data_IF_758878857256
#
_entry.id   IF_758878857256
#
_cell.length_a   1.000
_cell.length_b   1.000
_cell.length_c   1.000
_cell.angle_alpha   90.00
_cell.angle_beta   90.00
_cell.angle_gamma   90.00
#
_symmetry.space_group_name_H-M   'P 1'
#
loop_
_entity.id
_entity.type
_entity.pdbx_description
1 polymer ?
#
# COMPACT_ATOMS: atom_id res chain seq x y z
N UNK A 1 7.55 -14.85 17.85
CA UNK A 1 7.20 -14.34 16.29
C UNK A 1 8.07 -15.14 15.18
N UNK A 2 8.96 -16.24 15.67
CA UNK A 2 10.11 -16.84 14.96
C UNK A 2 9.54 -17.85 13.69
N UNK A 3 8.30 -18.04 13.92
CA UNK A 3 7.84 -18.41 12.61
C UNK A 3 7.15 -18.00 11.45
N UNK A 4 7.26 -16.73 11.34
CA UNK A 4 7.10 -15.66 10.69
C UNK A 4 7.47 -15.87 9.01
N UNK A 5 9.01 -15.91 8.61
CA UNK A 5 9.67 -16.65 7.96
C UNK A 5 9.13 -17.70 7.25
N UNK A 6 9.07 -19.09 8.03
CA UNK A 6 8.28 -20.42 7.27
C UNK A 6 6.96 -20.34 7.08
N UNK A 7 6.15 -19.40 7.54
CA UNK A 7 4.47 -19.10 7.38
C UNK A 7 4.66 -18.61 6.03
N UNK A 8 5.43 -17.47 5.94
CA UNK A 8 5.58 -16.35 4.58
C UNK A 8 5.50 -17.11 3.76
N UNK A 9 7.26 -17.86 3.43
CA UNK A 9 7.65 -19.16 2.38
C UNK A 9 6.05 -19.86 1.97
N UNK A 10 5.76 -20.75 3.01
CA UNK A 10 4.42 -21.31 2.78
C UNK A 10 3.18 -20.63 1.97
N UNK A 11 3.07 -19.13 2.87
CA UNK A 11 1.79 -18.74 2.19
C UNK A 11 2.48 -18.41 0.86
N UNK A 12 3.31 -18.03 0.61
CA UNK A 12 4.07 -17.33 -0.47
C UNK A 12 4.04 -18.93 -1.66
N UNK A 13 4.15 -19.60 -1.92
CA UNK A 13 4.29 -21.18 -2.43
C UNK A 13 2.82 -21.48 -2.65
N UNK A 14 2.26 -21.50 -1.61
CA UNK A 14 0.73 -21.59 -1.78
C UNK A 14 -0.14 -21.03 -2.57
N UNK A 15 -0.12 -19.54 -2.96
CA UNK A 15 -0.56 -18.76 -3.71
C UNK A 15 0.06 -18.82 -5.17
N UNK A 16 1.29 -19.27 -5.42
CA UNK A 16 1.80 -19.37 -6.77
C UNK A 16 1.16 -20.86 -6.95
N UNK A 17 0.96 -21.83 -6.18
CA UNK A 17 0.73 -23.21 -6.41
C UNK A 17 -0.94 -23.07 -7.13
N UNK A 18 -1.55 -22.07 -6.09
CA UNK A 18 -3.40 -22.31 -6.20
C UNK A 18 -3.57 -21.11 -7.56
N UNK A 19 -2.93 -20.61 -8.00
CA UNK A 19 -2.92 -19.44 -8.91
C UNK A 19 -2.40 -20.09 -10.29
N UNK A 20 -1.62 -21.06 -10.35
CA UNK A 20 -1.47 -21.79 -11.43
C UNK A 20 -2.69 -22.56 -11.64
N UNK A 21 -3.09 -23.48 -10.59
CA UNK A 21 -3.79 -24.32 -10.42
C UNK A 21 -5.15 -23.70 -11.02
N UNK A 22 -5.84 -22.47 -10.76
CA UNK A 22 -6.53 -22.07 -10.94
C UNK A 22 -6.88 -21.55 -12.63
N UNK A 23 -5.72 -21.05 -12.80
CA UNK A 23 -5.20 -20.53 -13.99
C UNK A 23 -5.35 -21.50 -15.34
N UNK A 24 -4.68 -23.10 -15.09
CA UNK A 24 -4.58 -24.26 -16.00
C UNK A 24 -6.36 -24.51 -15.95
N UNK A 25 -6.65 -24.61 -15.24
CA UNK A 25 -8.11 -25.24 -15.46
C UNK A 25 -9.39 -24.49 -15.55
N UNK A 26 -8.78 -22.57 -15.98
CA UNK A 26 -9.64 -21.43 -17.00
C UNK A 26 -10.51 -21.10 -16.30
N UNK A 27 -10.29 -20.86 -14.36
CA UNK A 27 -11.26 -20.67 -13.52
C UNK A 27 -11.35 -19.13 -13.34
N UNK A 28 -9.44 -19.17 -13.27
CA UNK A 28 -9.10 -17.58 -13.13
C UNK A 28 -9.55 -16.40 -13.51
N UNK A 29 -9.69 -16.49 -15.39
CA UNK A 29 -10.12 -16.13 -16.14
C UNK A 29 -11.62 -15.09 -16.28
N UNK A 30 -11.45 -14.03 -16.64
CA UNK A 30 -12.43 -13.21 -17.26
C UNK A 30 -11.92 -11.70 -17.45
N UNK A 31 -12.96 -11.97 -19.09
CA UNK A 31 -12.59 -10.63 -19.96
C UNK A 31 -12.91 -8.90 -19.31
N UNK A 32 -12.36 -8.41 -19.13
CA UNK A 32 -12.96 -7.01 -18.93
C UNK A 32 -12.75 -6.53 -20.17
N UNK A 33 -14.05 -5.52 -20.39
CA UNK A 33 -14.28 -5.07 -21.99
C UNK A 33 -13.14 -4.37 -22.65
N UNK A 34 -12.02 -4.83 -23.17
CA UNK A 34 -11.13 -4.16 -24.02
C UNK A 34 -10.01 -4.50 -24.28
N UNK A 35 -9.69 -6.13 -22.86
CA UNK A 35 -8.64 -6.74 -22.79
C UNK A 35 -8.27 -7.65 -23.39
N UNK A 36 -8.51 -7.79 -24.70
CA UNK A 36 -8.87 -8.73 -25.61
C UNK A 36 -7.56 -9.31 -25.88
N UNK A 37 -7.47 -10.63 -26.18
CA UNK A 37 -6.06 -11.65 -26.15
C UNK A 37 -5.32 -10.94 -27.25
N UNK A 38 -4.20 -10.80 -27.61
CA UNK A 38 -3.45 -9.94 -28.77
C UNK A 38 -3.53 -7.98 -28.38
N UNK A 39 -4.32 -7.69 -27.94
CA UNK A 39 -4.22 -6.29 -27.75
C UNK A 39 -3.65 -5.53 -26.96
N UNK A 40 -3.09 -4.57 -27.34
CA UNK A 40 -1.89 -4.26 -26.12
C UNK A 40 -2.81 -3.40 -24.97
N UNK A 41 -2.85 -3.74 -23.48
CA UNK A 41 -3.16 -3.71 -22.19
C UNK A 41 -2.99 -2.20 -22.04
N UNK A 42 -3.52 -1.71 -20.85
CA UNK A 42 -3.13 0.10 -20.65
C UNK A 42 -2.23 0.29 -19.84
N UNK A 43 -1.44 -1.50 -19.38
CA UNK A 43 0.28 -1.34 -18.57
C UNK A 43 1.29 -1.40 -19.90
N UNK A 44 0.87 -1.10 -20.62
CA UNK A 44 1.96 -1.65 -22.37
C UNK A 44 2.72 -3.01 -22.57
N UNK A 45 1.57 -4.05 -22.13
CA UNK A 45 1.80 -5.29 -22.42
C UNK A 45 0.86 -5.88 -23.06
N UNK A 46 1.30 -6.66 -24.40
CA UNK A 46 0.29 -7.50 -25.27
C UNK A 46 -0.31 -8.46 -24.32
N UNK A 47 -1.69 -8.31 -24.32
CA UNK A 47 -2.34 -9.85 -23.48
C UNK A 47 -2.25 -11.21 -23.86
N UNK A 48 -1.67 -11.78 -23.21
CA UNK A 48 -1.66 -13.29 -23.79
C UNK A 48 -3.01 -14.23 -23.60
N UNK A 49 -3.47 -15.46 -24.22
CA UNK A 49 -4.09 -16.08 -24.06
C UNK A 49 -3.37 -17.47 -23.09
N UNK A 50 -2.33 -17.34 -22.50
CA UNK A 50 -1.71 -18.16 -21.47
C UNK A 50 -2.42 -18.34 -20.46
N UNK A 51 -1.45 -18.78 -19.06
CA UNK A 51 -1.53 -18.62 -17.58
C UNK A 51 -1.53 -17.64 -17.15
N UNK A 52 -1.05 -16.15 -17.59
CA UNK A 52 -1.01 -15.10 -17.18
C UNK A 52 -1.27 -14.14 -18.40
N UNK A 53 -2.13 -13.37 -18.01
CA UNK A 53 -2.81 -11.84 -19.17
C UNK A 53 -1.61 -11.56 -19.59
N UNK A 54 -0.72 -10.69 -18.28
CA UNK A 54 0.45 -9.93 -18.81
C UNK A 54 1.53 -11.09 -18.30
N UNK A 55 2.24 -11.45 -18.64
CA UNK A 55 3.34 -12.06 -17.92
C UNK A 55 4.52 -11.29 -17.86
N UNK A 56 5.23 -10.28 -18.29
CA UNK A 56 5.93 -10.00 -17.94
C UNK A 56 5.80 -8.86 -16.82
N UNK A 57 4.81 -8.29 -16.17
CA UNK A 57 4.25 -7.56 -15.37
C UNK A 57 4.10 -8.26 -14.22
N UNK A 58 3.23 -9.69 -14.98
CA UNK A 58 2.95 -10.59 -13.82
C UNK A 58 3.55 -11.25 -12.72
N UNK A 59 5.23 -11.82 -13.61
CA UNK A 59 6.17 -12.30 -12.82
C UNK A 59 7.23 -11.25 -11.89
N UNK A 60 6.95 -9.86 -12.76
CA UNK A 60 8.01 -8.96 -12.08
C UNK A 60 7.53 -8.87 -10.98
N UNK A 61 6.34 -9.45 -10.45
CA UNK A 61 5.70 -9.24 -8.91
C UNK A 61 6.53 -10.21 -7.86
N UNK A 62 7.28 -11.02 -8.49
CA UNK A 62 8.26 -11.90 -7.85
C UNK A 62 9.02 -11.59 -6.73
N UNK A 63 9.43 -9.95 -7.41
CA UNK A 63 10.29 -9.28 -6.39
C UNK A 63 9.80 -8.73 -5.52
N UNK A 64 8.62 -8.18 -5.37
CA UNK A 64 8.26 -8.07 -4.41
C UNK A 64 8.22 -8.76 -3.67
N UNK A 65 7.85 -10.13 -3.49
CA UNK A 65 7.65 -11.32 -2.45
C UNK A 65 9.27 -12.07 -2.14
N UNK A 66 10.08 -11.88 -3.17
CA UNK A 66 11.35 -12.32 -2.83
C UNK A 66 11.99 -10.97 -1.75
N UNK A 67 11.77 -9.81 -2.01
CA UNK A 67 12.15 -8.84 -1.41
C UNK A 67 11.59 -8.76 0.20
N UNK A 68 10.33 -8.75 0.90
CA UNK A 68 10.05 -9.23 1.85
C UNK A 68 10.30 -10.15 2.46
N UNK A 69 10.17 -11.34 2.07
CA UNK A 69 10.83 -12.57 2.65
C UNK A 69 12.38 -12.44 3.13
N UNK A 70 13.00 -11.85 2.09
CA UNK A 70 14.59 -11.07 2.83
C UNK A 70 14.36 -10.24 3.49
N UNK A 71 13.34 -9.24 3.66
CA UNK A 71 13.38 -8.81 5.05
C UNK A 71 12.97 -9.40 6.15
N UNK A 72 12.20 -10.57 6.21
CA UNK A 72 11.90 -11.83 6.93
C UNK A 72 13.19 -12.78 7.51
N UNK A 73 13.80 -13.07 6.68
CA UNK A 73 15.42 -13.29 6.84
C UNK A 73 16.16 -12.62 7.64
N UNK A 74 16.25 -11.41 7.13
CA UNK A 74 17.49 -10.49 7.96
C UNK A 74 16.93 -10.48 9.39
N UNK A 75 15.53 -10.23 9.49
CA UNK A 75 14.71 -10.11 10.93
C UNK A 75 15.18 -11.47 11.75
N UNK A 76 14.60 -12.34 11.19
CA UNK A 76 14.46 -13.68 11.70
C UNK A 76 16.56 -13.69 12.42
N UNK A 77 17.03 -13.57 11.36
CA UNK A 77 17.99 -13.61 12.19
C UNK A 77 18.97 -12.47 13.46
N UNK A 78 18.45 -11.93 13.05
CA UNK A 78 18.27 -10.72 14.23
C UNK A 78 17.47 -11.61 15.38
N UNK A 79 16.79 -12.18 15.60
CA UNK A 79 16.40 -12.95 16.64
C UNK A 79 14.81 -11.89 17.19
N UNK A 80 13.97 -12.32 18.07
CA UNK A 80 13.35 -11.11 18.99
C UNK A 80 13.59 -9.68 19.25
N UNK A 81 13.19 -8.91 18.89
CA UNK A 81 13.90 -7.57 19.35
C UNK A 81 13.67 -7.64 20.79
N UNK A 82 14.59 -6.93 21.32
CA UNK A 82 14.34 -6.87 22.65
C UNK A 82 13.55 -5.27 23.15
N UNK A 83 12.89 -5.78 24.69
CA UNK A 83 12.00 -4.44 24.75
C UNK A 83 12.66 -3.29 24.72
N UNK A 84 13.99 -3.04 25.00
CA UNK A 84 14.62 -1.91 25.06
C UNK A 84 15.41 -1.44 23.64
N UNK A 85 14.96 -2.18 22.40
CA UNK A 85 15.47 -1.45 21.35
C UNK A 85 15.08 -0.10 20.67
N UNK A 86 15.52 0.77 20.91
CA UNK A 86 15.23 2.03 20.52
C UNK A 86 14.42 1.74 18.73
N UNK A 87 14.63 1.39 17.69
CA UNK A 87 14.34 0.96 16.48
C UNK A 87 13.62 -0.53 16.33
N UNK A 88 11.78 -0.37 15.77
CA UNK A 88 10.99 -0.94 15.62
C UNK A 88 11.44 -1.80 14.19
N UNK A 89 12.28 -1.77 13.50
CA UNK A 89 12.60 -2.41 11.93
C UNK A 89 14.25 -2.87 12.45
N UNK A 90 14.86 -3.54 13.98
CA UNK A 90 15.36 -4.28 13.75
C UNK A 90 14.41 -5.49 14.98
N UNK A 91 14.87 -6.95 14.45
CA UNK A 91 14.42 -7.92 15.38
C UNK A 91 12.89 -8.95 14.82
N UNK A 92 11.98 -9.60 14.81
CA UNK A 92 10.88 -9.73 14.64
C UNK A 92 10.61 -8.98 16.39
N UNK A 93 9.00 -8.03 15.44
CA UNK A 93 8.35 -7.79 16.21
C UNK A 93 7.23 -7.70 15.54
N UNK A 94 6.00 -7.25 15.91
CA UNK A 94 4.55 -6.77 15.05
C UNK A 94 4.52 -5.85 14.25
N UNK A 95 5.38 -4.63 14.08
CA UNK A 95 5.45 -3.86 13.28
C UNK A 95 6.20 -3.62 11.92
N UNK A 96 7.61 -4.64 12.35
CA UNK A 96 8.44 -5.11 11.46
C UNK A 96 8.26 -6.21 10.64
N UNK A 97 7.49 -7.27 11.12
CA UNK A 97 6.50 -8.39 10.82
C UNK A 97 5.55 -7.57 9.51
N UNK A 98 4.39 -7.02 10.19
CA UNK A 98 3.47 -5.84 9.25
C UNK A 98 4.01 -5.59 8.33
N UNK A 99 5.28 -4.73 8.07
CA UNK A 99 5.45 -4.25 7.35
C UNK A 99 6.29 -5.18 6.38
N UNK A 100 6.98 -5.73 6.21
CA UNK A 100 7.88 -7.45 5.85
C UNK A 100 6.38 -7.66 5.21
N UNK A 101 5.09 -8.46 6.00
CA UNK A 101 3.71 -8.75 5.45
C UNK A 101 3.76 -7.78 4.29
N UNK A 102 2.97 -6.26 4.52
CA UNK A 102 2.64 -5.57 3.45
C UNK A 102 3.65 -5.51 2.08
N UNK A 103 4.90 -5.70 2.22
CA UNK A 103 5.83 -5.90 1.22
C UNK A 103 5.49 -6.94 0.33
N UNK A 104 5.35 -8.20 1.06
CA UNK A 104 5.15 -9.58 0.33
C UNK A 104 4.14 -9.43 -0.30
N UNK A 105 2.80 -8.53 -0.32
CA UNK A 105 1.53 -8.75 -0.63
C UNK A 105 1.36 -8.23 -1.49
N UNK A 106 2.24 -6.76 -1.82
CA UNK A 106 2.31 -6.00 -2.96
C UNK A 106 2.27 -7.50 -4.13
N UNK A 107 2.99 -8.18 -4.21
CA UNK A 107 3.39 -9.10 -5.21
C UNK A 107 2.01 -9.75 -5.77
N UNK A 108 1.45 -10.74 -4.70
CA UNK A 108 0.08 -11.06 -4.93
C UNK A 108 -1.23 -10.58 -5.27
N UNK A 109 -1.07 -9.27 -4.68
CA UNK A 109 -2.03 -8.29 -5.18
C UNK A 109 -2.42 -7.91 -7.04
N UNK A 110 -0.97 -7.45 -7.28
CA UNK A 110 -0.65 -6.65 -8.74
C UNK A 110 -0.59 -7.99 -9.31
N UNK A 111 0.09 -9.31 -9.02
CA UNK A 111 0.36 -10.33 -9.55
C UNK A 111 -1.03 -10.80 -10.00
N UNK A 112 -2.71 -10.86 -9.66
CA UNK A 112 -3.51 -10.77 -9.56
C UNK A 112 -4.37 -9.88 -10.36
N UNK A 113 -4.08 -9.12 -10.11
CA UNK A 113 -4.28 -7.69 -11.40
C UNK A 113 -4.03 -8.31 -12.78
N UNK A 114 -2.88 -8.14 -12.97
CA UNK A 114 -2.13 -8.49 -14.23
C UNK A 114 -2.02 -9.68 -14.62
N UNK A 115 -1.89 -11.15 -13.83
CA UNK A 115 -2.07 -12.18 -14.04
C UNK A 115 -3.77 -12.33 -14.63
N UNK A 116 -4.95 -11.83 -14.26
CA UNK A 116 -6.35 -12.17 -14.49
C UNK A 116 -6.93 -11.43 -15.21
N UNK A 117 -7.01 -10.16 -15.58
CA UNK A 117 -7.49 -8.96 -16.10
C UNK A 117 -9.11 -9.55 -15.21
N UNK A 118 -9.09 -9.28 -14.15
CA UNK A 118 -10.02 -9.49 -13.29
C UNK A 118 -10.42 -8.17 -12.78
N UNK A 119 -11.75 -7.89 -12.45
CA UNK A 119 -12.35 -6.75 -11.22
C UNK A 119 -11.71 -6.86 -9.65
N UNK A 120 -11.46 -8.50 -9.40
CA UNK A 120 -11.75 -8.86 -8.67
C UNK A 120 -9.63 -8.80 -8.02
N UNK A 121 -9.01 -8.76 -9.28
CA UNK A 121 -7.25 -9.02 -9.20
C UNK A 121 -7.34 -7.26 -9.16
N UNK A 122 -8.02 -6.59 -10.00
CA UNK A 122 -7.95 -5.03 -9.91
C UNK A 122 -7.66 -4.35 -8.75
N UNK A 123 -9.11 -5.06 -7.58
CA UNK A 123 -9.72 -4.83 -6.36
C UNK A 123 -8.31 -5.12 -5.19
N UNK A 124 -8.27 -6.53 -5.72
CA UNK A 124 -6.81 -6.94 -4.75
C UNK A 124 -5.37 -6.02 -5.23
N UNK A 125 -4.78 -5.87 -5.97
CA UNK A 125 -3.52 -4.75 -6.94
C UNK A 125 -4.14 -3.90 -5.85
N UNK A 126 -5.06 -2.75 -5.48
CA UNK A 126 -5.11 -1.58 -5.22
C UNK A 126 -5.51 -1.42 -3.56
N UNK A 127 -5.66 -2.63 -3.15
CA UNK A 127 -5.98 -3.07 -1.48
C UNK A 127 -4.37 -3.75 -1.23
N UNK A 128 -3.78 -4.28 -1.81
CA UNK A 128 -2.19 -4.36 -1.44
C UNK A 128 -1.43 -2.70 -1.84
N UNK A 129 -1.70 -1.87 -2.69
CA UNK A 129 -0.98 -0.66 -2.56
C UNK A 129 -1.54 0.18 -1.34
N UNK A 130 -2.42 -0.24 -1.01
CA UNK A 130 -3.23 1.05 0.12
C UNK A 130 -2.42 0.26 0.79
N UNK A 131 -2.15 -1.04 1.29
CA UNK A 131 -1.57 -1.49 2.51
C UNK A 131 0.16 -1.47 2.89
N UNK A 132 0.34 -1.30 1.50
CA UNK A 132 1.39 -0.58 1.60
C UNK A 132 1.98 0.94 2.29
N UNK A 133 1.07 1.57 1.08
CA UNK A 133 1.61 3.31 1.30
C UNK A 133 0.83 3.70 2.81
N UNK A 134 -0.08 3.10 3.33
CA UNK A 134 -0.52 3.99 4.53
C UNK A 134 0.61 3.21 5.77
N UNK A 135 1.16 2.66 5.21
CA UNK A 135 2.50 1.88 6.96
C UNK A 135 3.11 3.06 6.93
N UNK A 136 3.57 3.59 6.15
CA UNK A 136 4.69 4.93 6.48
C UNK A 136 4.32 6.34 6.80
N UNK A 137 3.31 6.84 6.27
CA UNK A 137 2.83 7.82 7.30
C UNK A 137 2.09 7.58 8.54
N UNK A 138 1.13 6.99 8.78
CA UNK A 138 1.10 6.56 10.21
C UNK A 138 1.80 5.90 10.85
N UNK A 139 3.16 5.65 10.26
CA UNK A 139 4.16 5.09 11.38
C UNK A 139 4.64 6.31 12.22
N UNK A 140 4.51 7.45 11.05
CA UNK A 140 5.25 8.59 11.45
C UNK A 140 4.26 9.45 12.46
N UNK A 141 2.63 9.74 11.77
CA UNK A 141 2.32 9.72 13.06
C UNK A 141 1.93 9.15 14.08
N UNK A 142 2.57 7.98 14.90
CA UNK A 142 2.73 7.09 15.71
C UNK A 142 3.73 7.43 16.58
N UNK A 143 4.54 7.94 15.97
CA UNK A 143 6.10 8.37 16.30
C UNK A 143 5.63 9.83 16.84
N UNK A 144 5.13 10.85 15.91
CA UNK A 144 4.74 11.90 16.82
C UNK A 144 3.44 11.81 17.80
N UNK A 145 2.47 11.32 17.97
CA UNK A 145 1.52 11.07 18.65
C UNK A 145 1.72 9.99 19.31
N UNK A 146 3.52 9.70 19.69
CA UNK A 146 3.54 8.60 20.29
C UNK A 146 2.42 7.32 21.03
N UNK A 147 2.13 7.09 19.69
CA UNK A 147 0.65 5.85 20.29
C UNK A 147 1.76 4.64 20.33
N UNK A 148 1.37 3.78 21.36
CA UNK A 148 1.81 2.20 21.38
C UNK A 148 1.21 1.37 20.35
N UNK A 149 1.79 0.62 20.38
CA UNK A 149 2.01 -0.24 18.71
C UNK A 149 0.76 -0.54 18.81
N UNK A 150 0.20 -1.61 19.86
CA UNK A 150 -1.10 -2.00 19.63
C UNK A 150 -2.58 -0.61 19.36
N UNK A 151 -2.20 0.53 19.48
CA UNK A 151 -2.84 1.97 19.04
C UNK A 151 -2.76 1.55 17.29
N UNK A 152 -1.66 2.08 17.12
CA UNK A 152 -1.28 2.07 15.12
C UNK A 152 -1.69 0.24 14.97
N UNK A 153 -1.60 -0.64 15.46
CA UNK A 153 -1.86 -2.25 14.47
C UNK A 153 -3.95 -1.92 14.44
N UNK A 154 -4.20 -1.34 15.47
CA UNK A 154 -5.67 -1.10 15.06
C UNK A 154 -6.29 -0.04 14.57
N UNK A 155 -5.41 0.97 14.53
CA UNK A 155 -5.82 2.20 13.31
C UNK A 155 -5.53 1.00 11.72
N UNK A 156 -4.45 0.88 11.75
CA UNK A 156 -3.81 0.36 10.72
C UNK A 156 -5.07 -0.63 9.93
N UNK A 157 -4.97 -1.52 10.62
CA UNK A 157 -6.65 -2.95 10.71
C UNK A 157 -7.65 -2.22 10.03
N UNK A 158 -7.97 -1.24 11.19
CA UNK A 158 -9.38 -0.68 11.16
C UNK A 158 -9.57 0.45 9.48
N UNK A 159 -8.45 1.12 8.92
CA UNK A 159 -8.51 1.41 7.44
C UNK A 159 -8.29 0.97 6.86
N UNK A 160 -7.58 -0.41 6.47
CA UNK A 160 -7.53 -1.89 5.36
C UNK A 160 -8.50 -1.99 5.38
N UNK A 161 -9.79 -2.30 6.56
CA UNK A 161 -10.88 -3.03 6.39
C UNK A 161 -11.99 -2.23 6.27
N UNK A 162 -11.84 -0.95 6.14
CA UNK A 162 -12.93 -0.08 5.61
C UNK A 162 -12.53 0.59 4.21
N UNK A 163 -11.30 0.71 4.26
CA UNK A 163 -11.01 0.53 2.22
C UNK A 163 -11.56 -0.71 1.85
N UNK A 164 -10.88 -2.13 2.47
CA UNK A 164 -11.01 -2.81 1.35
C UNK A 164 -12.72 -3.20 1.13
N UNK A 165 -13.48 -2.70 2.52
CA UNK A 165 -14.90 -2.80 1.78
C UNK A 165 -15.92 -1.93 1.17
N UNK A 166 -15.46 -0.81 1.62
CA UNK A 166 -15.89 0.45 1.17
C UNK A 166 -15.70 0.42 -0.89
N UNK A 167 -14.20 -0.20 -0.80
CA UNK A 167 -13.39 0.00 -2.12
C UNK A 167 -14.65 -1.12 -3.34
N UNK A 168 -14.78 -2.58 -2.27
CA UNK A 168 -15.27 -3.35 -3.41
C UNK A 168 -17.17 -2.77 -3.78
N UNK A 169 -17.58 -1.76 -2.79
CA UNK A 169 -18.82 -1.32 -2.88
C UNK A 169 -19.06 -0.07 -3.94
N UNK A 170 -18.21 0.80 -3.79
CA UNK A 170 -17.68 2.00 -4.25
C UNK A 170 -16.72 2.53 -5.60
N UNK A 171 -16.18 1.56 -5.47
CA UNK A 171 -14.99 2.02 -6.94
C UNK A 171 -14.00 2.57 -5.83
N UNK A 172 -12.62 2.88 -7.09
CA UNK A 172 -11.54 3.26 -6.49
C UNK A 172 -11.53 4.48 -6.36
N UNK A 173 -12.82 5.43 -5.80
CA UNK A 173 -12.82 6.60 -5.18
C UNK A 173 -13.83 6.91 -4.67
N UNK A 174 -13.92 5.37 -3.77
CA UNK A 174 -14.78 5.05 -2.76
C UNK A 174 -16.04 6.24 -2.58
N UNK A 175 -16.79 6.11 -4.21
CA UNK A 175 -18.14 7.13 -4.32
C UNK A 175 -18.00 8.23 -3.75
N UNK A 176 -16.94 9.28 -3.21
CA UNK A 176 -16.55 10.40 -2.70
C UNK A 176 -15.70 10.79 -3.01
N UNK A 177 -14.98 10.58 -4.55
CA UNK A 177 -13.89 11.23 -4.73
C UNK A 177 -13.01 11.08 -4.29
N UNK A 178 -12.51 10.39 -2.96
CA UNK A 178 -11.54 10.35 -1.91
C UNK A 178 -10.28 8.88 -2.99
N UNK A 179 -9.47 9.26 -3.43
CA UNK A 179 -8.47 8.74 -3.87
C UNK A 179 -7.32 8.39 -2.46
N UNK A 180 -7.34 7.04 -1.86
CA UNK A 180 -6.70 6.71 -0.59
C UNK A 180 -5.14 6.58 -0.74
N UNK A 181 -4.94 6.04 -1.91
CA UNK A 181 -3.89 6.04 -2.63
C UNK A 181 -2.62 6.72 -2.70
N UNK A 182 -3.02 7.86 -3.72
CA UNK A 182 -2.77 9.14 -3.99
C UNK A 182 -2.71 10.18 -2.52
N UNK A 183 -3.67 10.25 -1.99
CA UNK A 183 -3.54 10.67 -0.49
C UNK A 183 -2.65 10.58 0.53
N UNK A 184 -2.25 9.47 0.79
CA UNK A 184 -1.38 8.39 1.15
C UNK A 184 0.53 8.91 1.20
N UNK A 185 0.38 8.88 -0.42
CA UNK A 185 2.06 9.31 -0.77
C UNK A 185 1.95 11.21 0.07
N UNK A 186 1.11 11.70 -0.33
CA UNK A 186 0.83 13.13 -0.09
C UNK A 186 0.84 13.31 1.43
N UNK A 187 0.71 12.13 2.44
CA UNK A 187 0.32 12.19 3.92
C UNK A 187 1.87 11.65 4.47
N UNK A 188 2.40 10.84 3.49
CA UNK A 188 4.13 10.34 3.85
C UNK A 188 4.60 11.39 3.86
N UNK A 189 4.89 12.30 2.91
CA UNK A 189 6.03 13.58 2.57
C UNK A 189 5.62 14.46 2.95
N UNK A 190 4.25 15.05 3.61
CA UNK A 190 4.39 16.08 4.52
C UNK A 190 4.53 15.26 6.13
N UNK A 191 4.13 14.01 6.75
CA UNK A 191 5.05 13.70 8.06
C UNK A 191 6.61 13.69 7.68
N UNK A 192 6.65 12.92 6.64
CA UNK A 192 8.77 12.75 6.55
C UNK A 192 9.24 14.31 6.97
N UNK A 193 8.65 15.20 6.53
CA UNK A 193 8.90 16.81 6.11
C UNK A 193 9.08 17.80 7.56
N UNK A 194 7.58 17.36 7.66
CA UNK A 194 7.71 17.72 9.16
C UNK A 194 8.34 17.07 10.33
N UNK A 195 8.81 15.93 10.24
CA UNK A 195 9.64 15.26 11.44
C UNK A 195 11.26 15.95 11.00
N UNK A 196 11.42 16.05 10.02
CA UNK A 196 12.63 16.49 10.09
C UNK A 196 13.11 17.99 10.19
N UNK A 197 12.05 19.02 10.03
CA UNK A 197 11.80 20.29 9.75
C UNK A 197 10.98 20.97 10.82
N UNK A 198 10.80 20.10 12.06
CA UNK A 198 9.35 20.41 12.79
C UNK A 198 9.95 21.80 13.69
N UNK A 199 9.06 22.73 13.34
CA UNK A 199 8.96 24.10 14.33
C UNK A 199 7.56 24.24 14.66
N UNK A 200 7.29 25.05 15.76
CA UNK A 200 5.88 25.52 15.84
C UNK A 200 5.17 26.01 14.84
N UNK A 201 6.12 26.79 14.08
CA UNK A 201 5.46 27.72 12.56
C UNK A 201 5.20 26.59 11.50
N UNK A 202 6.18 25.63 11.50
CA UNK A 202 5.95 24.66 10.01
C UNK A 202 5.47 23.25 10.55
N UNK A 203 4.78 23.09 11.82
CA UNK A 203 3.83 22.47 12.04
C UNK A 203 2.45 22.77 10.96
N UNK A 204 1.89 24.09 11.23
CA UNK A 204 1.12 24.42 10.48
C UNK A 204 1.07 24.59 9.16
N UNK A 205 2.69 24.80 8.55
CA UNK A 205 2.68 25.07 7.48
C UNK A 205 2.97 23.84 6.88
N UNK A 206 3.09 22.53 7.02
CA UNK A 206 3.30 21.33 6.31
C UNK A 206 2.28 20.87 5.46
N UNK A 207 1.50 21.04 5.75
CA UNK A 207 -0.33 20.65 4.87
C UNK A 207 0.10 20.89 3.58
N UNK A 208 0.93 22.26 3.45
CA UNK A 208 1.03 23.20 2.45
C UNK A 208 2.12 22.36 1.54
N UNK A 209 2.79 21.33 1.99
CA UNK A 209 3.66 20.22 0.57
C UNK A 209 3.14 19.34 0.14
N UNK A 210 1.56 19.06 0.76
CA UNK A 210 0.73 18.42 0.06
C UNK A 210 0.48 18.90 -1.11
N UNK A 211 0.20 20.55 -1.33
CA UNK A 211 -0.29 20.53 -2.91
C UNK A 211 1.18 20.76 -3.87
N UNK A 212 2.46 20.59 -3.15
CA UNK A 212 3.68 20.37 -3.86
C UNK A 212 3.66 18.75 -4.88
N UNK A 213 2.71 18.02 -3.60
CA UNK A 213 3.12 16.38 -4.16
C UNK A 213 2.01 16.17 -5.18
N UNK A 214 0.68 17.04 -4.60
CA UNK A 214 -0.45 17.31 -5.72
C UNK A 214 -0.09 17.57 -6.92
N UNK A 215 0.83 18.41 -7.19
CA UNK A 215 0.94 19.24 -8.41
C UNK A 215 2.61 17.99 -10.01
N UNK A 216 3.11 17.52 -8.73
CA UNK A 216 3.91 16.66 -9.38
C UNK A 216 3.29 15.58 -9.57
N UNK A 217 2.28 15.18 -9.21
CA UNK A 217 0.99 14.06 -10.03
C UNK A 217 0.03 14.63 -10.85
N UNK A 218 0.61 16.34 -11.32
CA UNK A 218 -0.29 16.52 -12.38
C UNK A 218 -1.83 17.37 -11.51
N UNK A 219 -2.14 17.74 -10.83
CA UNK A 219 -3.25 18.22 -9.88
C UNK A 219 -2.58 19.55 -9.23
N UNK A 220 -2.61 20.25 -10.13
CA UNK A 220 -2.68 21.78 -9.58
C UNK A 220 -3.04 22.28 -8.66
N UNK A 221 -2.66 23.83 -7.74
CA UNK A 221 -3.88 23.94 -7.07
C UNK A 221 -4.77 24.60 -7.22
N UNK A 222 -4.67 25.37 -8.49
CA UNK A 222 -5.60 26.30 -9.30
C UNK A 222 -6.99 25.50 -9.80
N UNK A 223 -6.38 23.89 -9.83
CA UNK A 223 -7.35 23.23 -10.21
C UNK A 223 -8.19 22.97 -8.85
N UNK A 224 -7.58 22.48 -8.04
CA UNK A 224 -8.19 22.05 -6.53
C UNK A 224 -9.05 22.74 -6.28
N UNK A 225 -8.68 24.45 -5.90
CA UNK A 225 -9.66 25.20 -5.68
C UNK A 225 -10.32 25.74 -6.61
N UNK A 226 -10.54 25.40 -7.67
CA UNK A 226 -11.35 25.81 -8.70
C UNK A 226 -12.71 24.01 -8.39
N UNK A 227 -12.23 22.99 -7.76
CA UNK A 227 -13.21 21.91 -7.46
C UNK A 227 -13.32 21.68 -6.05
N UNK A 228 -13.29 22.30 -5.36
CA UNK A 228 -13.67 21.85 -3.74
C UNK A 228 -14.48 20.33 -3.57
N UNK A 229 -15.12 20.53 -4.68
CA UNK A 229 -16.30 19.18 -4.35
C UNK A 229 -15.52 18.28 -4.57
N UNK A 230 -14.72 17.96 -5.54
CA UNK A 230 -13.81 16.83 -5.96
C UNK A 230 -12.55 16.79 -5.09
N UNK A 231 -12.45 17.55 -4.43
CA UNK A 231 -10.51 17.83 -3.48
C UNK A 231 -11.27 17.66 -2.58
N UNK A 232 -12.53 17.55 -1.89
CA UNK A 232 -12.70 18.22 -0.37
C UNK A 232 -11.04 17.50 0.70
N UNK A 233 -10.69 16.48 0.04
CA UNK A 233 -10.02 15.52 0.98
C UNK A 233 -8.11 16.54 1.55
N UNK A 234 -8.47 17.17 0.78
CA UNK A 234 -7.36 18.14 0.81
C UNK A 234 -6.90 18.78 2.09
N UNK A 235 -8.10 18.86 2.86
CA UNK A 235 -7.72 19.32 4.43
C UNK A 235 -7.12 18.07 5.57
N UNK A 236 -7.18 17.12 4.73
CA UNK A 236 -6.57 15.93 5.81
C UNK A 236 -5.27 15.98 5.73
N UNK A 237 -4.47 16.56 4.59
CA UNK A 237 -3.56 17.42 4.01
C UNK A 237 -2.58 17.89 6.03
N UNK A 238 -3.20 18.15 7.02
CA UNK A 238 -2.94 18.61 8.09
C UNK A 238 -3.01 17.90 9.27
N UNK A 239 -3.37 16.64 8.70
CA UNK A 239 -3.68 15.65 9.65
C UNK A 239 -2.50 15.22 10.54
N UNK A 240 -1.40 15.58 9.52
CA UNK A 240 0.42 15.01 10.72
C UNK A 240 0.54 16.42 11.59
N UNK A 241 -0.02 17.44 11.64
CA UNK A 241 0.25 18.12 12.15
C UNK A 241 -0.71 18.33 13.16
N UNK A 242 -1.70 17.71 13.32
CA UNK A 242 -2.26 17.58 14.70
C UNK A 242 -2.21 16.58 15.57
N UNK A 243 -0.99 16.06 14.91
CA UNK A 243 -0.21 14.48 16.06
C UNK A 243 1.12 15.32 16.73
N UNK A 244 1.91 16.19 16.11
CA UNK A 244 2.96 16.95 16.05
C UNK A 244 3.27 17.65 16.77
N UNK A 245 2.73 17.51 18.52
CA UNK A 245 2.57 18.39 19.08
C UNK A 245 4.22 18.85 20.00
N UNK A 246 5.52 18.08 19.98
CA UNK A 246 6.30 18.52 20.50
C UNK A 246 7.53 17.97 19.48
N UNK A 247 8.41 17.90 19.45
CA UNK A 247 9.68 17.33 19.05
C UNK A 247 9.53 15.96 19.80
#
# INVERSE_FOLDING_TARGET
MSKALPIALLASALFVATYLMLAVNGVAFHYEAGEAIGEISSWCERVSGGVFREPSNTLSNLGFMVSGLLMLKVLSAEGESDRAAKNTFTGLNRISVLYAAAVIYLGPGSWLMHGTHTAWGGWADNLSMVMYIIFPWLYNLKEMGRWSPSRFLQVYFSIVLLYSIARWFFGGRLGIGLDLFGLSIGLWIISETLFRFWSPAFRWLSGSVGFLVAAVFGIFPQEIFANLGAYWWIILFWVPALFASNR
#
